data_IF_324401460114
#
_entry.id   IF_324401460114
#
_cell.length_a   1.000
_cell.length_b   1.000
_cell.length_c   1.000
_cell.angle_alpha   90.00
_cell.angle_beta   90.00
_cell.angle_gamma   90.00
#
_symmetry.space_group_name_H-M   'P 1'
#
loop_
_entity.id
_entity.type
_entity.pdbx_description
1 polymer ?
#
# COMPACT_ATOMS: atom_id res chain seq x y z
N UNK A 1 5.48 9.69 -13.57
CA UNK A 1 4.82 9.10 -15.47
C UNK A 1 3.74 9.70 -15.68
N UNK A 2 2.89 10.24 -15.25
CA UNK A 2 1.40 11.08 -15.76
C UNK A 2 1.56 12.46 -16.33
N UNK A 3 2.75 12.92 -15.76
CA UNK A 3 3.30 14.53 -16.06
C UNK A 3 2.41 14.68 -17.17
N UNK A 4 3.30 14.56 -18.53
CA UNK A 4 2.88 14.51 -20.30
C UNK A 4 1.46 14.60 -20.48
N UNK A 5 0.59 13.48 -19.80
CA UNK A 5 -0.96 13.45 -20.24
C UNK A 5 -1.59 15.02 -19.52
N UNK A 6 -1.13 15.28 -18.52
CA UNK A 6 -1.61 16.23 -17.57
C UNK A 6 -0.61 18.00 -18.31
N UNK A 7 0.00 17.58 -18.90
CA UNK A 7 0.78 18.88 -19.93
C UNK A 7 0.21 19.11 -21.28
N UNK A 8 -0.12 17.49 -21.60
CA UNK A 8 -1.12 17.66 -22.65
C UNK A 8 -2.60 18.47 -22.82
N UNK A 9 -3.50 17.85 -21.33
CA UNK A 9 -4.45 18.45 -20.47
C UNK A 9 -4.28 19.84 -20.41
N UNK A 10 -3.83 20.34 -20.21
CA UNK A 10 -3.49 21.43 -19.88
C UNK A 10 -3.27 22.86 -20.96
N UNK A 11 -3.20 21.89 -22.43
CA UNK A 11 -3.16 22.76 -23.54
C UNK A 11 -4.56 23.19 -24.21
N UNK A 12 -5.43 21.94 -23.87
CA UNK A 12 -6.92 22.28 -23.57
C UNK A 12 -7.26 23.11 -22.59
N UNK A 13 -6.47 23.35 -21.67
CA UNK A 13 -7.80 24.76 -20.95
C UNK A 13 -8.36 23.39 -19.95
N UNK A 14 -7.96 22.14 -19.67
CA UNK A 14 -8.34 21.80 -19.03
C UNK A 14 -8.64 21.54 -17.37
N UNK A 15 -9.30 22.14 -16.73
CA UNK A 15 -9.32 22.65 -14.98
C UNK A 15 -8.62 21.12 -14.13
N UNK A 16 -7.86 22.29 -13.94
CA UNK A 16 -7.16 21.38 -12.42
C UNK A 16 -5.63 20.78 -13.07
N UNK A 17 -5.52 20.49 -14.69
CA UNK A 17 -4.47 19.68 -15.27
C UNK A 17 -2.88 20.91 -14.51
N UNK A 18 -2.63 22.01 -14.37
CA UNK A 18 -1.46 22.88 -13.88
C UNK A 18 -1.38 22.07 -12.36
N UNK A 19 -2.34 21.67 -11.81
CA UNK A 19 -1.71 20.79 -10.29
C UNK A 19 -0.32 19.90 -10.30
N UNK A 20 -0.76 19.13 -11.46
CA UNK A 20 0.62 17.74 -11.51
C UNK A 20 1.63 18.60 -11.99
N UNK A 21 1.95 19.76 -12.44
CA UNK A 21 3.04 20.63 -12.41
C UNK A 21 3.82 20.65 -10.87
N UNK A 22 3.18 20.78 -9.97
CA UNK A 22 4.16 20.73 -8.67
C UNK A 22 4.10 19.21 -7.72
N UNK A 23 5.36 19.14 -7.38
CA UNK A 23 5.81 18.04 -6.89
C UNK A 23 4.68 17.74 -5.63
N UNK A 24 4.77 18.80 -4.64
CA UNK A 24 4.02 18.54 -3.41
C UNK A 24 2.51 17.73 -3.64
N UNK A 25 1.50 18.54 -5.00
CA UNK A 25 0.94 17.77 -5.30
C UNK A 25 0.70 16.26 -6.07
N UNK A 26 2.04 16.18 -6.48
CA UNK A 26 1.63 14.51 -6.74
C UNK A 26 2.43 13.69 -6.16
N UNK A 27 3.25 13.88 -4.95
CA UNK A 27 3.59 13.26 -3.89
C UNK A 27 2.48 13.06 -2.88
N UNK A 28 1.62 13.87 -2.71
CA UNK A 28 0.29 13.89 -1.64
C UNK A 28 -0.58 12.82 -2.76
N UNK A 29 -0.94 12.54 -4.06
CA UNK A 29 -1.55 12.06 -4.23
C UNK A 29 -1.36 10.42 -4.56
N UNK A 30 0.52 10.25 -4.62
CA UNK A 30 0.92 8.99 -4.54
C UNK A 30 0.73 8.40 -3.05
N UNK A 31 0.92 9.31 -2.09
CA UNK A 31 0.75 8.41 -0.68
C UNK A 31 -0.92 8.69 -0.45
N UNK A 32 -1.88 9.19 -1.09
CA UNK A 32 -3.35 8.95 -0.88
C UNK A 32 -3.65 7.71 -1.58
N UNK A 33 -3.11 7.53 -2.71
CA UNK A 33 -3.36 6.54 -3.60
C UNK A 33 -2.76 5.08 -3.32
N UNK A 34 -1.81 4.98 -2.17
CA UNK A 34 -1.02 3.67 -1.77
C UNK A 34 -1.61 3.58 -1.01
N UNK A 35 -2.09 4.64 0.34
CA UNK A 35 -3.01 4.19 1.26
C UNK A 35 -4.44 3.45 0.96
N UNK A 36 -4.72 3.93 -0.06
CA UNK A 36 -6.30 3.75 -1.30
C UNK A 36 -6.08 1.63 -1.26
N UNK A 37 -4.78 1.68 -2.20
CA UNK A 37 -4.67 0.29 -2.65
C UNK A 37 -4.25 -0.69 -1.31
N UNK A 38 -3.39 -0.36 -0.42
CA UNK A 38 -3.15 -0.71 0.42
C UNK A 38 -4.53 -1.29 1.60
N UNK A 39 -5.10 -0.70 1.49
CA UNK A 39 -6.63 -1.11 2.26
C UNK A 39 -7.46 -1.68 1.61
N UNK A 40 -7.54 -1.53 0.49
CA UNK A 40 -8.82 -2.43 -0.36
C UNK A 40 -7.97 -3.73 -0.49
N UNK A 41 -6.84 -4.15 -1.44
CA UNK A 41 -6.32 -5.14 -1.36
C UNK A 41 -5.22 -5.95 -0.09
N UNK A 42 -5.09 -5.09 1.16
CA UNK A 42 -4.71 -5.66 2.15
C UNK A 42 -4.97 -6.96 2.85
N UNK A 43 -6.37 -6.90 2.95
CA UNK A 43 -7.78 -7.87 3.94
C UNK A 43 -7.24 -9.26 2.68
N UNK A 44 -7.13 -9.23 1.44
CA UNK A 44 -7.20 -10.30 -0.14
C UNK A 44 -5.53 -10.75 0.44
N UNK A 45 -4.86 -9.53 0.31
CA UNK A 45 -3.32 -10.54 0.50
C UNK A 45 -3.19 -11.51 1.87
N UNK A 46 -3.75 -10.86 3.07
CA UNK A 46 -3.50 -11.56 4.04
C UNK A 46 -3.90 -12.50 4.18
N UNK A 47 -5.45 -12.82 3.92
CA UNK A 47 -6.01 -13.87 4.16
C UNK A 47 -5.23 -14.98 2.81
N UNK A 48 -4.40 -14.45 2.23
CA UNK A 48 -3.99 -15.68 0.65
C UNK A 48 -2.43 -16.07 1.57
N UNK A 49 -1.98 -15.17 2.36
CA UNK A 49 -0.56 -15.56 2.88
C UNK A 49 -0.79 -16.56 4.13
N UNK A 50 -2.37 -16.44 4.68
CA UNK A 50 -2.38 -16.94 5.79
C UNK A 50 -2.75 -18.59 5.54
N UNK A 51 -3.62 -18.43 3.86
CA UNK A 51 -3.93 -19.91 3.95
C UNK A 51 -2.75 -20.68 3.56
N UNK A 52 -1.53 -20.21 2.52
CA UNK A 52 -0.05 -20.15 2.45
C UNK A 52 0.52 -20.64 3.25
N UNK A 53 -0.17 -21.20 4.87
CA UNK A 53 0.38 -21.25 5.96
C UNK A 53 1.70 -20.38 6.27
N UNK A 54 1.84 -19.26 5.62
CA UNK A 54 3.15 -18.20 5.93
C UNK A 54 2.82 -17.66 7.17
N UNK A 55 3.14 -18.56 8.21
CA UNK A 55 2.74 -18.05 9.27
C UNK A 55 4.24 -18.23 10.29
N UNK A 56 4.44 -17.37 11.46
CA UNK A 56 5.12 -17.19 12.23
C UNK A 56 5.24 -18.03 13.48
N UNK A 57 5.91 -19.12 13.53
CA UNK A 57 6.13 -20.32 14.03
C UNK A 57 7.13 -19.62 15.63
N UNK A 58 5.95 -19.28 16.42
CA UNK A 58 6.09 -18.42 17.58
C UNK A 58 6.95 -19.63 18.73
N UNK A 59 8.71 -19.11 18.57
CA UNK A 59 9.30 -19.36 19.44
C UNK A 59 8.83 -18.83 21.67
N UNK A 60 8.88 -19.95 22.45
CA UNK A 60 8.21 -19.25 23.33
C UNK A 60 9.97 -18.66 24.06
N UNK A 61 9.94 -17.57 23.85
CA UNK A 61 10.33 -16.53 24.87
C UNK A 61 10.41 -16.23 26.35
N UNK A 62 9.02 -16.94 26.75
CA UNK A 62 8.69 -16.47 28.09
C UNK A 62 8.20 -14.93 28.44
N UNK A 63 7.47 -13.87 27.36
CA UNK A 63 6.88 -13.11 27.51
C UNK A 63 5.96 -12.95 27.68
N UNK A 64 5.08 -12.22 28.05
CA UNK A 64 3.37 -12.24 27.96
C UNK A 64 2.87 -11.77 26.78
N UNK A 65 1.60 -12.23 26.44
CA UNK A 65 1.48 -11.89 24.73
C UNK A 65 1.86 -12.44 23.52
N UNK A 66 2.84 -13.38 23.27
CA UNK A 66 3.48 -14.04 22.38
C UNK A 66 2.46 -15.28 21.79
N UNK A 67 2.06 -15.81 22.96
CA UNK A 67 1.00 -17.06 22.15
C UNK A 67 0.00 -16.60 21.32
N UNK A 68 -0.26 -15.00 21.78
CA UNK A 68 -1.84 -14.23 20.73
C UNK A 68 -0.88 -13.99 19.66
N UNK A 69 0.01 -14.07 19.03
CA UNK A 69 0.98 -13.59 17.60
C UNK A 69 1.18 -14.84 16.73
N UNK A 70 0.46 -15.88 17.58
CA UNK A 70 0.26 -17.38 16.75
C UNK A 70 -0.53 -17.59 15.84
N UNK A 71 0.02 -17.39 14.40
CA UNK A 71 -0.85 -17.36 13.20
C UNK A 71 -1.20 -16.25 12.86
N UNK A 72 -0.64 -15.76 13.10
CA UNK A 72 -0.20 -13.67 12.30
C UNK A 72 0.72 -14.41 10.69
N UNK A 73 0.31 -14.29 9.71
CA UNK A 73 0.89 -14.19 8.91
C UNK A 73 2.30 -13.15 8.29
N UNK A 74 3.58 -13.68 8.48
CA UNK A 74 4.76 -13.43 7.72
C UNK A 74 4.74 -12.99 6.52
N UNK A 75 5.51 -12.16 5.68
CA UNK A 75 5.75 -10.88 4.65
C UNK A 75 4.86 -9.81 4.38
N UNK A 76 4.79 -9.44 5.43
CA UNK A 76 3.36 -8.29 5.24
C UNK A 76 4.06 -7.36 4.43
N UNK A 77 5.15 -7.31 3.97
CA UNK A 77 6.12 -6.08 3.25
C UNK A 77 5.58 -6.33 1.61
N UNK A 78 4.86 -7.49 1.25
CA UNK A 78 3.94 -7.69 0.00
C UNK A 78 3.00 -6.54 -0.04
N UNK A 79 2.67 -6.21 0.76
CA UNK A 79 1.24 -5.22 0.67
C UNK A 79 2.17 -3.60 0.53
N UNK A 80 3.37 -3.94 0.66
CA UNK A 80 3.84 -2.27 0.99
C UNK A 80 4.57 -2.42 -0.99
N UNK A 81 4.99 -3.27 -1.69
CA UNK A 81 5.69 -3.08 -2.95
C UNK A 81 4.54 -3.79 -3.78
N UNK A 82 3.03 -4.35 -3.62
CA UNK A 82 2.03 -4.20 -4.52
C UNK A 82 1.66 -2.71 -4.84
#
# INVERSE_FOLDING_TARGET
>A
MLYYIFEFLEKYNFPGAGLFGYISFRAALALITSLIISIIFGKRIIRRLQRQQIGETVRDLGLEGQMEKSGTPTMGGLIILA
#
